data_IF_922561548914
#
_entry.id   IF_922561548914
#
_cell.length_a   1.000
_cell.length_b   1.000
_cell.length_c   1.000
_cell.angle_alpha   90.00
_cell.angle_beta   90.00
_cell.angle_gamma   90.00
#
_symmetry.space_group_name_H-M   'P 1'
#
loop_
_entity.id
_entity.type
_entity.pdbx_description
1 polymer ?
#
# COMPACT_ATOMS: atom_id res chain seq x y z
N UNK A 1 2.69 -2.68 -19.30
CA UNK A 1 3.51 -1.56 -19.55
C UNK A 1 4.96 -1.88 -18.26
N UNK A 2 6.29 -2.68 -19.06
CA UNK A 2 7.24 -3.36 -18.75
C UNK A 2 8.36 -2.50 -18.71
N UNK A 3 8.87 -1.66 -17.37
CA UNK A 3 9.32 -0.78 -17.38
C UNK A 3 10.73 -1.83 -17.39
N UNK A 4 11.67 -0.92 -18.94
CA UNK A 4 13.04 -1.30 -19.38
C UNK A 4 14.06 -1.67 -17.90
N UNK A 5 14.84 -2.18 -18.12
CA UNK A 5 15.83 -2.38 -16.88
C UNK A 5 17.14 -1.68 -17.27
N UNK A 6 16.73 -0.78 -17.98
CA UNK A 6 17.79 0.39 -18.40
C UNK A 6 18.37 1.46 -17.38
N UNK A 7 19.77 1.36 -17.32
CA UNK A 7 20.28 2.65 -15.96
C UNK A 7 19.14 3.63 -16.28
N UNK A 8 18.50 4.26 -15.34
CA UNK A 8 17.61 5.65 -15.68
C UNK A 8 18.72 6.76 -15.07
N UNK A 9 19.50 6.93 -16.16
CA UNK A 9 20.53 8.14 -15.92
C UNK A 9 20.04 9.40 -16.18
N UNK A 10 19.72 10.63 -14.76
CA UNK A 10 18.65 11.74 -14.67
C UNK A 10 17.36 11.16 -15.02
N UNK A 11 17.16 11.23 -13.71
CA UNK A 11 15.14 11.48 -13.53
C UNK A 11 14.85 12.91 -14.39
N UNK A 12 13.85 12.93 -14.63
CA UNK A 12 13.05 14.00 -15.32
C UNK A 12 12.98 14.99 -14.28
N UNK A 13 13.49 16.48 -14.48
CA UNK A 13 13.54 17.53 -13.61
C UNK A 13 12.08 17.44 -13.42
N UNK A 14 11.10 17.15 -13.23
CA UNK A 14 9.78 17.05 -13.28
C UNK A 14 9.45 16.57 -11.78
N UNK A 15 10.77 15.03 -11.22
CA UNK A 15 10.59 14.41 -9.74
C UNK A 15 11.98 14.62 -9.06
N UNK A 16 12.54 15.93 -9.47
CA UNK A 16 14.12 16.48 -8.67
C UNK A 16 13.68 16.14 -7.12
N UNK A 17 12.67 16.82 -6.78
CA UNK A 17 12.10 16.78 -5.19
C UNK A 17 12.46 15.19 -5.04
N UNK A 18 13.55 15.13 -3.49
CA UNK A 18 13.52 13.89 -2.99
C UNK A 18 12.36 13.55 -2.20
N UNK A 19 11.90 12.11 -1.91
CA UNK A 19 10.84 11.87 -1.07
C UNK A 19 11.65 11.51 0.43
N UNK A 20 10.69 11.89 1.17
CA UNK A 20 10.75 12.09 2.28
C UNK A 20 11.69 10.57 2.89
N UNK A 21 12.52 10.59 4.30
CA UNK A 21 12.84 9.44 4.29
C UNK A 21 12.15 8.87 5.66
N UNK A 22 10.64 9.12 5.96
CA UNK A 22 9.64 8.47 6.77
C UNK A 22 9.00 7.33 6.52
N UNK A 23 9.04 6.39 7.20
CA UNK A 23 8.34 4.57 6.87
C UNK A 23 7.21 4.82 7.98
N UNK A 24 6.06 4.99 7.23
CA UNK A 24 4.85 4.63 8.37
C UNK A 24 4.31 2.93 8.15
N UNK A 25 3.84 2.34 8.96
CA UNK A 25 3.40 0.94 9.06
C UNK A 25 1.93 1.79 9.78
N UNK A 26 0.99 1.18 9.74
CA UNK A 26 -0.79 0.98 10.41
C UNK A 26 -0.83 -0.53 11.10
N UNK A 27 -1.39 -0.46 12.36
CA UNK A 27 -1.87 -1.54 13.17
C UNK A 27 -3.55 -1.01 13.88
N UNK A 28 -4.73 -1.79 13.18
CA UNK A 28 -5.79 -0.36 13.92
C UNK A 28 -6.15 -0.44 15.58
N UNK A 29 -5.62 -1.77 16.46
CA UNK A 29 -5.18 -1.43 17.29
C UNK A 29 -4.05 -1.99 17.90
N UNK A 30 -3.20 -0.79 18.30
CA UNK A 30 -1.73 -1.04 19.04
C UNK A 30 -1.91 -1.94 20.55
N UNK A 31 -3.40 -1.44 21.09
CA UNK A 31 -3.08 -2.25 22.28
C UNK A 31 -3.25 -3.96 22.20
N UNK A 32 -3.61 -4.36 20.87
CA UNK A 32 -3.48 -6.20 20.71
C UNK A 32 -2.47 -5.97 19.15
N UNK A 33 -1.76 -5.45 19.63
CA UNK A 33 -0.54 -5.89 18.38
C UNK A 33 -0.31 -7.32 18.36
N UNK A 34 -0.32 -8.51 17.72
CA UNK A 34 0.62 -9.45 17.73
C UNK A 34 2.00 -9.26 17.85
N UNK A 35 2.33 -10.17 18.58
CA UNK A 35 4.17 -10.44 19.01
C UNK A 35 4.70 -10.66 18.01
N UNK A 36 4.35 -11.51 17.00
CA UNK A 36 4.66 -11.98 15.56
C UNK A 36 4.79 -10.38 14.73
N UNK A 37 3.53 -10.13 14.43
CA UNK A 37 3.38 -8.71 13.46
C UNK A 37 4.29 -7.49 14.42
N UNK A 38 4.17 -7.50 15.56
CA UNK A 38 5.46 -6.51 16.20
C UNK A 38 6.80 -7.08 15.89
N UNK A 39 6.99 -7.86 15.79
CA UNK A 39 8.68 -8.60 15.30
C UNK A 39 8.92 -7.92 13.74
N UNK A 40 8.07 -8.10 12.81
CA UNK A 40 7.99 -7.66 11.50
C UNK A 40 8.20 -5.93 11.78
N UNK A 41 7.35 -5.15 11.91
CA UNK A 41 7.93 -3.90 12.53
C UNK A 41 9.06 -3.62 13.32
N UNK A 42 9.14 -4.64 13.83
CA UNK A 42 10.85 -4.07 14.37
C UNK A 42 11.79 -3.99 13.55
N UNK A 43 11.93 -5.28 12.22
CA UNK A 43 12.89 -5.57 11.61
C UNK A 43 13.30 -3.65 11.14
N UNK A 44 12.23 -3.05 10.57
CA UNK A 44 12.57 -1.79 9.99
C UNK A 44 13.22 -0.43 10.88
N UNK A 45 13.28 -0.71 12.09
CA UNK A 45 13.91 -0.02 13.13
C UNK A 45 15.34 0.36 12.49
N UNK A 46 16.38 -1.09 12.08
CA UNK A 46 17.46 -0.75 11.75
C UNK A 46 17.96 0.62 10.19
N UNK A 47 16.50 1.06 9.78
CA UNK A 47 16.79 2.07 8.95
C UNK A 47 17.03 3.72 9.55
N UNK A 48 16.57 3.33 10.80
CA UNK A 48 16.76 4.84 11.95
C UNK A 48 18.06 5.35 12.12
N UNK A 49 18.88 4.18 12.09
CA UNK A 49 20.67 4.35 11.46
C UNK A 49 21.27 5.49 10.26
N UNK A 50 20.10 5.27 9.06
CA UNK A 50 20.38 5.43 8.08
C UNK A 50 19.60 6.78 8.10
N UNK A 51 18.90 7.78 8.87
CA UNK A 51 18.28 8.88 9.33
C UNK A 51 16.77 8.76 8.82
N UNK A 52 15.82 7.43 8.84
CA UNK A 52 14.64 7.02 8.55
C UNK A 52 13.73 7.72 9.60
N UNK A 53 12.63 8.17 9.71
CA UNK A 53 12.43 8.18 10.91
C UNK A 53 11.11 7.08 10.86
N UNK A 54 10.49 6.37 11.93
CA UNK A 54 9.49 5.74 11.78
C UNK A 54 8.38 6.05 12.49
N UNK A 55 7.23 6.15 12.01
CA UNK A 55 5.71 6.38 12.54
C UNK A 55 4.79 5.45 12.14
N UNK A 56 3.88 4.86 13.70
CA UNK A 56 3.01 3.91 13.60
C UNK A 56 1.72 4.30 14.44
N UNK A 57 1.08 4.14 13.01
CA UNK A 57 -0.60 4.58 13.40
C UNK A 57 -1.65 3.35 13.75
N UNK A 58 -2.52 4.11 14.67
CA UNK A 58 -3.87 3.01 14.68
C UNK A 58 -4.94 4.07 14.20
N UNK A 59 -6.31 2.78 14.21
CA UNK A 59 -7.24 3.57 13.51
C UNK A 59 -7.92 5.46 14.25
N UNK A 60 -7.25 5.68 15.68
CA UNK A 60 -7.76 6.51 16.10
C UNK A 60 -7.20 7.74 15.75
N UNK A 61 -5.03 7.38 15.93
CA UNK A 61 -4.37 8.70 15.71
C UNK A 61 -4.80 8.61 14.12
N UNK A 62 -5.15 7.33 13.25
CA UNK A 62 -4.66 7.75 11.71
C UNK A 62 -6.19 8.68 11.10
N UNK A 63 -7.55 8.18 12.01
CA UNK A 63 -8.51 9.29 11.88
C UNK A 63 -8.15 10.70 12.17
N UNK A 64 -7.63 10.99 13.49
CA UNK A 64 -7.35 12.20 13.62
C UNK A 64 -6.17 12.95 13.00
N UNK A 65 -5.37 11.98 12.34
CA UNK A 65 -4.36 12.32 11.57
C UNK A 65 -5.08 12.78 9.94
N UNK A 66 -5.89 12.16 9.63
CA UNK A 66 -7.07 12.72 8.25
C UNK A 66 -8.13 13.58 8.55
N UNK A 67 -8.49 13.82 9.78
CA UNK A 67 -9.44 14.91 10.17
C UNK A 67 -8.32 16.34 10.30
N UNK A 68 -7.76 16.75 10.77
CA UNK A 68 -6.45 17.68 10.55
C UNK A 68 -5.93 17.92 9.45
N UNK A 69 -5.59 17.18 8.54
CA UNK A 69 -5.12 17.21 7.32
C UNK A 69 -5.86 17.72 6.24
N UNK A 70 -6.40 16.69 5.94
CA UNK A 70 -7.64 16.32 5.04
C UNK A 70 -9.05 16.72 4.93
N UNK A 71 -9.63 17.03 6.41
CA UNK A 71 -10.71 17.68 6.40
C UNK A 71 -11.97 16.06 6.85
N UNK A 72 -13.13 16.93 7.10
CA UNK A 72 -14.11 16.00 7.52
C UNK A 72 -14.72 14.97 6.23
N UNK A 73 -14.80 14.89 5.14
CA UNK A 73 -15.07 14.34 4.38
C UNK A 73 -14.55 12.81 3.97
N UNK A 74 -12.48 13.39 3.79
CA UNK A 74 -11.97 12.09 4.30
C UNK A 74 -11.76 11.32 5.48
N UNK A 75 -11.96 11.87 6.67
CA UNK A 75 -12.28 11.08 7.82
C UNK A 75 -13.74 10.34 7.87
N UNK A 76 -14.82 10.62 7.20
CA UNK A 76 -16.05 10.48 6.98
C UNK A 76 -15.35 9.11 6.29
N UNK A 77 -15.46 9.33 4.81
CA UNK A 77 -15.10 8.02 3.87
C UNK A 77 -13.87 6.97 4.58
N UNK A 78 -13.01 7.68 5.60
CA UNK A 78 -12.27 6.34 6.59
C UNK A 78 -12.67 5.86 7.29
N UNK A 79 -13.82 6.34 8.08
CA UNK A 79 -14.97 5.79 8.94
C UNK A 79 -15.82 4.69 8.61
N UNK A 80 -15.70 4.79 7.15
CA UNK A 80 -16.49 4.14 6.34
C UNK A 80 -15.91 2.75 5.73
N UNK A 81 -14.83 2.08 5.78
CA UNK A 81 -13.83 1.32 5.88
C UNK A 81 -13.98 0.21 6.83
N UNK A 82 -15.16 -0.50 6.59
CA UNK A 82 -15.45 -1.99 6.88
C UNK A 82 -14.67 -2.71 8.12
N UNK A 83 -13.64 -2.25 7.45
CA UNK A 83 -12.37 -3.42 7.84
C UNK A 83 -11.09 -3.22 8.27
N UNK A 84 -10.32 -3.63 9.12
CA UNK A 84 -8.96 -3.07 8.90
C UNK A 84 -8.05 -2.94 8.13
N UNK A 85 -7.85 -3.91 6.87
CA UNK A 85 -6.90 -3.38 5.58
C UNK A 85 -7.29 -2.78 4.92
N UNK A 86 -9.02 -2.41 4.86
CA UNK A 86 -9.48 -1.19 4.16
C UNK A 86 -9.02 0.21 4.75
N UNK A 87 -9.22 0.51 6.10
CA UNK A 87 -8.52 1.38 6.84
C UNK A 87 -6.80 2.03 6.32
N UNK A 88 -6.34 0.55 6.18
CA UNK A 88 -4.48 0.73 5.98
C UNK A 88 -4.61 1.37 4.75
N UNK A 89 -5.61 0.46 3.44
CA UNK A 89 -5.36 1.15 2.15
C UNK A 89 -5.68 2.11 1.96
N UNK A 90 -6.81 2.81 2.68
CA UNK A 90 -7.01 4.19 2.91
C UNK A 90 -6.16 5.28 3.56
N UNK A 91 -5.61 4.76 4.58
CA UNK A 91 -4.69 5.65 5.26
C UNK A 91 -3.46 5.87 4.40
N UNK A 92 -2.88 4.69 4.13
CA UNK A 92 -1.39 5.02 3.29
C UNK A 92 -1.69 6.02 2.11
N UNK A 93 -2.43 6.05 1.60
CA UNK A 93 -3.03 6.80 0.65
C UNK A 93 -2.63 8.91 1.03
N UNK A 94 -3.77 8.38 2.27
CA UNK A 94 -3.80 9.86 3.04
C UNK A 94 -2.65 10.11 3.19
N UNK A 95 -1.81 9.17 3.86
CA UNK A 95 -0.52 9.52 4.21
C UNK A 95 0.35 10.17 3.16
N UNK A 96 0.61 9.73 2.17
CA UNK A 96 1.75 9.69 1.63
C UNK A 96 1.40 10.62 0.85
N UNK A 97 0.36 11.15 0.49
CA UNK A 97 -0.27 12.35 -0.16
C UNK A 97 -0.09 13.46 0.61
N UNK A 98 -0.24 13.53 2.09
CA UNK A 98 -0.07 14.65 2.46
C UNK A 98 1.60 15.27 2.85
N UNK A 99 2.04 13.99 3.64
CA UNK A 99 3.40 14.28 3.88
C UNK A 99 4.37 13.31 2.49
N UNK A 100 4.32 12.45 2.06
CA UNK A 100 5.17 11.70 1.01
C UNK A 100 5.56 10.73 1.71
N UNK A 101 6.87 10.00 1.78
CA UNK A 101 7.69 9.18 1.99
C UNK A 101 7.22 7.45 1.98
N UNK A 102 7.10 6.85 3.22
CA UNK A 102 7.28 5.49 2.09
C UNK A 102 6.45 4.61 3.48
N UNK A 103 5.03 4.31 3.01
CA UNK A 103 4.17 3.29 3.21
C UNK A 103 4.44 1.64 3.40
N UNK A 104 4.47 1.05 4.64
CA UNK A 104 4.72 -0.49 4.57
C UNK A 104 4.49 -0.85 5.42
N UNK A 105 4.07 -2.41 5.06
CA UNK A 105 2.62 -3.29 5.62
C UNK A 105 3.30 -3.48 7.07
N UNK A 106 2.23 -3.57 7.96
CA UNK A 106 2.98 -4.10 9.19
C UNK A 106 3.29 -5.51 9.28
N UNK A 107 2.77 -6.30 8.46
CA UNK A 107 3.80 -7.80 8.35
C UNK A 107 4.45 -7.92 7.30
N UNK A 108 5.30 -6.85 7.14
CA UNK A 108 6.60 -6.80 6.28
C UNK A 108 7.74 -6.89 6.74
N UNK A 109 8.80 -7.98 6.66
CA UNK A 109 9.65 -8.03 7.22
C UNK A 109 11.14 -7.54 6.67
N UNK A 110 11.76 -6.15 6.85
CA UNK A 110 13.12 -5.53 6.22
C UNK A 110 13.97 -6.72 6.42
N UNK A 111 14.76 -6.92 5.29
CA UNK A 111 15.47 -7.95 4.99
C UNK A 111 17.52 -7.52 4.95
N UNK A 112 17.67 -6.20 5.44
CA UNK A 112 19.01 -4.96 5.41
C UNK A 112 19.49 -4.83 4.07
N UNK A 113 18.39 -5.13 2.96
CA UNK A 113 18.92 -4.26 1.73
C UNK A 113 18.96 -2.87 2.03
N UNK A 114 19.84 -1.83 1.35
CA UNK A 114 19.94 -0.56 1.28
C UNK A 114 18.76 -0.06 0.61
N UNK A 115 18.09 0.90 1.10
CA UNK A 115 16.66 1.89 0.59
C UNK A 115 17.26 3.11 -0.10
N UNK A 116 17.56 3.42 0.33
CA UNK A 116 18.33 5.22 0.66
C UNK A 116 17.86 5.39 -1.42
N UNK A 117 18.42 4.43 -2.44
CA UNK A 117 18.08 5.05 -3.74
C UNK A 117 16.47 4.92 -4.22
N UNK A 118 15.83 4.47 -3.25
CA UNK A 118 14.47 4.77 -3.46
C UNK A 118 14.23 6.01 -2.73
N UNK A 119 14.32 7.13 -2.50
CA UNK A 119 13.96 8.12 -2.10
C UNK A 119 15.12 9.43 -2.29
N UNK A 120 15.92 8.43 -3.44
CA UNK A 120 16.35 10.15 -4.66
C UNK A 120 16.03 11.36 -4.90
N UNK A 121 14.85 10.94 -5.80
CA UNK A 121 13.70 11.49 -5.90
C UNK A 121 12.31 11.37 -5.61
N UNK A 122 11.13 12.17 -6.73
CA UNK A 122 10.01 11.95 -6.07
C UNK A 122 8.95 11.23 -6.87
N UNK A 123 9.60 10.62 -7.83
CA UNK A 123 8.72 9.34 -8.62
C UNK A 123 7.84 8.11 -7.52
N UNK A 124 6.74 8.11 -7.82
CA UNK A 124 6.24 6.79 -6.99
C UNK A 124 6.88 5.28 -7.39
N UNK A 125 7.38 4.44 -6.46
CA UNK A 125 7.86 3.10 -6.21
C UNK A 125 6.27 2.59 -5.78
N UNK A 126 6.42 1.12 -6.94
CA UNK A 126 5.23 0.58 -6.43
C UNK A 126 6.16 -0.89 -7.03
N UNK A 127 5.29 -2.34 -6.13
CA UNK A 127 6.16 -3.57 -6.27
C UNK A 127 4.88 -3.92 -7.74
N UNK A 128 5.46 -4.12 -8.63
CA UNK A 128 4.35 -5.20 -10.05
C UNK A 128 4.07 -6.31 -9.17
N UNK A 129 3.14 -7.31 -9.41
CA UNK A 129 1.97 -8.70 -8.85
C UNK A 129 1.81 -9.26 -10.58
N UNK A 130 1.34 -9.93 -10.49
CA UNK A 130 0.91 -10.87 -11.61
C UNK A 130 0.24 -12.11 -10.78
N UNK A 131 -1.42 -12.35 -11.23
CA UNK A 131 -1.84 -13.54 -10.69
C UNK A 131 -2.54 -14.65 -11.98
N UNK A 132 -2.03 -15.50 -11.83
CA UNK A 132 -2.42 -16.39 -12.99
C UNK A 132 -3.99 -17.30 -12.61
N UNK A 133 -4.94 -16.81 -13.26
CA UNK A 133 -6.00 -17.66 -12.92
C UNK A 133 -6.39 -19.08 -12.77
N UNK A 134 -5.38 -19.61 -14.29
CA UNK A 134 -5.18 -21.06 -14.43
C UNK A 134 -4.99 -22.06 -13.06
N UNK A 135 -3.69 -21.69 -12.56
CA UNK A 135 -2.73 -21.59 -11.26
C UNK A 135 -3.61 -21.22 -9.84
N UNK A 136 -4.51 -20.25 -10.15
CA UNK A 136 -4.44 -19.66 -8.69
C UNK A 136 -3.25 -19.00 -8.02
N UNK A 137 -2.40 -18.80 -8.77
CA UNK A 137 -1.12 -18.41 -7.56
C UNK A 137 -0.89 -17.22 -8.28
N UNK A 138 -0.03 -16.27 -7.59
CA UNK A 138 1.23 -15.23 -8.09
C UNK A 138 2.47 -15.69 -9.03
N UNK A 139 2.51 -15.63 -10.11
CA UNK A 139 3.32 -15.60 -11.47
C UNK A 139 4.79 -15.27 -10.70
N UNK A 140 5.89 -15.77 -10.60
CA UNK A 140 7.29 -15.06 -10.31
C UNK A 140 7.53 -13.89 -11.03
N UNK A 141 7.99 -12.63 -9.98
CA UNK A 141 8.70 -11.78 -11.12
C UNK A 141 9.61 -11.72 -12.03
N UNK A 142 10.60 -13.05 -11.91
CA UNK A 142 11.45 -13.38 -12.88
C UNK A 142 10.73 -13.73 -13.79
N UNK A 143 9.75 -13.88 -14.09
CA UNK A 143 8.63 -14.97 -15.27
C UNK A 143 8.56 -13.53 -15.92
N UNK A 144 7.09 -12.76 -15.18
CA UNK A 144 6.22 -11.98 -15.34
C UNK A 144 6.97 -10.57 -16.09
N UNK A 145 7.71 -9.80 -15.69
CA UNK A 145 8.63 -8.98 -15.97
C UNK A 145 9.35 -9.10 -17.15
N UNK A 146 9.73 -10.37 -17.58
CA UNK A 146 10.52 -10.55 -19.17
C UNK A 146 9.76 -9.55 -20.01
N UNK A 147 10.36 -9.20 -20.91
CA UNK A 147 9.80 -8.01 -22.05
C UNK A 147 9.08 -9.23 -22.74
N UNK A 148 7.40 -8.83 -23.05
CA UNK A 148 6.60 -9.64 -24.17
C UNK A 148 5.84 -10.88 -22.88
N UNK A 149 6.55 -10.96 -22.04
CA UNK A 149 5.81 -12.19 -21.28
C UNK A 149 4.06 -11.68 -21.21
N UNK A 150 3.58 -12.70 -21.30
CA UNK A 150 1.90 -12.67 -21.15
C UNK A 150 1.16 -13.70 -21.39
N UNK A 151 0.13 -14.26 -20.63
CA UNK A 151 -0.67 -15.30 -21.22
C UNK A 151 -2.09 -14.95 -20.99
N UNK A 152 -2.83 -15.54 -21.42
CA UNK A 152 -4.24 -15.72 -21.02
C UNK A 152 -4.47 -15.72 -19.78
N UNK A 153 -5.43 -15.16 -19.26
CA UNK A 153 -5.68 -15.43 -17.72
C UNK A 153 -5.03 -15.24 -16.94
N UNK A 154 -3.35 -13.90 -17.05
CA UNK A 154 -2.75 -13.71 -16.29
C UNK A 154 -3.76 -12.38 -15.78
N UNK A 155 -3.38 -11.69 -14.34
CA UNK A 155 -4.13 -10.35 -14.06
C UNK A 155 -2.50 -9.49 -13.58
N UNK A 156 -2.52 -8.48 -14.16
CA UNK A 156 -1.39 -7.63 -13.57
C UNK A 156 -2.03 -6.87 -12.65
N UNK A 157 -1.49 -6.47 -11.95
CA UNK A 157 -1.67 -4.97 -11.12
C UNK A 157 -0.48 -4.72 -10.19
N UNK A 158 -0.67 -3.52 -9.07
CA UNK A 158 0.31 -3.45 -8.40
C UNK A 158 -0.01 -3.62 -7.16
N UNK A 159 0.67 -4.08 -5.99
CA UNK A 159 0.60 -3.77 -4.70
C UNK A 159 0.64 -2.81 -4.28
N UNK A 160 -0.10 -2.59 -2.85
CA UNK A 160 -0.38 -1.24 -2.31
C UNK A 160 0.82 -1.46 -1.48
N UNK A 161 1.44 -2.18 -1.29
CA UNK A 161 2.56 -1.85 -0.17
C UNK A 161 4.26 -2.52 -1.35
N UNK A 162 4.96 -1.83 -1.70
CA UNK A 162 5.42 -0.53 -0.79
C UNK A 162 4.91 0.81 -1.88
N UNK A 163 4.60 1.66 -0.78
CA UNK A 163 3.91 2.96 -1.32
C UNK A 163 5.01 4.63 -1.18
N UNK A 164 5.97 4.60 -2.24
CA UNK A 164 7.08 5.59 -1.86
C UNK A 164 6.91 6.69 -2.93
N UNK A 165 6.82 8.00 -2.14
CA UNK A 165 6.30 8.88 -3.27
C UNK A 165 6.58 10.10 -2.74
N UNK A 166 6.97 11.41 -3.25
CA UNK A 166 6.85 12.56 -2.40
C UNK A 166 5.31 13.07 -2.37
N UNK A 167 4.92 14.25 -1.74
CA UNK A 167 3.79 14.47 -1.28
C UNK A 167 3.12 14.85 -2.42
N UNK A 168 1.80 15.04 -2.27
CA UNK A 168 0.82 15.22 -3.75
C UNK A 168 1.04 14.54 -4.95
N UNK A 169 1.70 13.54 -4.87
CA UNK A 169 2.00 12.61 -5.88
C UNK A 169 1.01 12.56 -6.82
N UNK A 170 0.29 12.70 -8.24
CA UNK A 170 -0.93 12.96 -8.84
C UNK A 170 -1.63 11.65 -8.36
N UNK A 171 -0.97 10.24 -8.61
CA UNK A 171 -1.29 8.83 -8.89
C UNK A 171 -1.60 8.69 -7.42
N UNK A 172 -1.14 8.82 -6.36
CA UNK A 172 -1.44 8.64 -5.05
C UNK A 172 -2.59 9.65 -4.41
N UNK A 173 -2.72 11.01 -4.59
CA UNK A 173 -4.14 11.44 -4.92
C UNK A 173 -5.48 11.18 -5.94
N UNK A 174 -4.82 10.74 -7.16
CA UNK A 174 -6.26 9.89 -7.62
C UNK A 174 -6.71 8.53 -6.90
N UNK A 175 -5.69 7.72 -6.77
CA UNK A 175 -6.06 6.59 -5.33
C UNK A 175 -6.69 7.08 -4.25
N UNK A 176 -6.95 8.23 -3.39
CA UNK A 176 -7.54 8.90 -2.75
C UNK A 176 -8.76 9.09 -2.73
N UNK A 177 -8.80 10.20 -4.05
CA UNK A 177 -9.97 10.17 -4.44
C UNK A 177 -11.05 9.17 -5.08
N UNK A 178 -9.99 8.62 -5.26
CA UNK A 178 -11.47 7.19 -5.97
C UNK A 178 -11.84 6.41 -5.17
N UNK A 179 -11.31 6.40 -4.09
CA UNK A 179 -11.39 5.45 -2.74
C UNK A 179 -12.52 6.48 -2.15
N UNK A 180 -11.82 7.46 -1.83
CA UNK A 180 -12.95 8.10 -1.07
C UNK A 180 -14.48 8.35 -1.99
N UNK A 181 -14.84 8.54 -3.33
CA UNK A 181 -15.69 8.58 -3.63
C UNK A 181 -16.56 6.71 -3.88
N UNK A 182 -15.80 6.62 -3.93
CA UNK A 182 -16.33 4.82 -3.84
C UNK A 182 -16.87 4.76 -2.34
N UNK A 183 -16.33 5.10 -1.68
CA UNK A 183 -16.75 4.81 0.17
C UNK A 183 -17.89 5.55 0.32
N UNK A 184 -18.49 7.02 -0.57
CA UNK A 184 -19.29 8.32 -0.25
C UNK A 184 -20.52 7.27 -0.78
N UNK A 185 -20.20 6.51 -2.12
CA UNK A 185 -21.34 5.71 -2.88
C UNK A 185 -22.12 4.78 -1.63
N UNK A 186 -23.28 5.25 -2.05
CA UNK A 186 -24.57 4.58 -1.39
C UNK A 186 -24.87 2.92 -1.80
N UNK A 187 -24.48 1.95 -1.09
CA UNK A 187 -24.11 0.41 -1.46
C UNK A 187 -25.33 0.33 -0.95
N UNK A 188 -26.54 0.35 -1.79
CA UNK A 188 -28.04 -0.93 -2.06
C UNK A 188 -27.54 -2.06 -2.14
N UNK A 189 -26.35 -2.46 -2.47
CA UNK A 189 -26.19 -4.03 -2.50
C UNK A 189 -25.25 -4.62 -1.77
N UNK A 190 -25.20 -3.92 -0.72
CA UNK A 190 -24.39 -4.04 0.88
C UNK A 190 -22.81 -4.17 0.97
N UNK A 191 -21.76 -4.60 1.40
CA UNK A 191 -20.58 -3.89 1.76
C UNK A 191 -19.15 -3.91 0.19
N UNK A 192 -18.40 -3.04 0.50
CA UNK A 192 -18.13 -3.11 -0.85
C UNK A 192 -16.48 -3.89 -0.89
N UNK A 193 -16.47 -4.42 -2.27
CA UNK A 193 -15.33 -5.39 -2.07
C UNK A 193 -14.20 -4.04 -1.87
N UNK A 194 -13.17 -5.60 -1.18
CA UNK A 194 -11.67 -4.57 -0.91
C UNK A 194 -10.63 -3.83 -1.63
N UNK A 195 -10.41 -4.95 -2.43
CA UNK A 195 -9.47 -4.64 -3.18
C UNK A 195 -9.13 -3.92 -4.82
N UNK A 196 -11.16 -3.52 -4.96
CA UNK A 196 -11.50 -2.50 -6.07
C UNK A 196 -11.55 -1.02 -5.38
N UNK A 197 -11.98 -1.06 -4.55
CA UNK A 197 -12.20 0.01 -3.07
C UNK A 197 -11.21 1.12 -2.95
N UNK A 198 -10.46 0.38 -2.07
CA UNK A 198 -9.25 0.83 -1.42
C UNK A 198 -7.52 -0.02 -1.84
N UNK A 199 -8.02 -1.21 -1.98
CA UNK A 199 -6.85 -2.02 -2.10
C UNK A 199 -6.08 -2.05 -3.42
N UNK A 200 -5.43 -2.91 -3.85
CA UNK A 200 -4.51 -2.76 -5.17
C UNK A 200 -4.80 -3.06 -6.56
N UNK A 201 -6.69 -3.49 -6.88
CA UNK A 201 -7.40 -2.42 -8.16
C UNK A 201 -7.48 -1.26 -7.98
N UNK A 202 -7.77 -0.75 -6.84
CA UNK A 202 -8.20 0.85 -6.78
C UNK A 202 -6.70 1.41 -7.21
N UNK A 203 -5.68 1.38 -6.67
CA UNK A 203 -4.82 1.96 -7.17
C UNK A 203 -4.17 1.54 -8.07
N UNK A 204 -4.09 0.21 -8.78
CA UNK A 204 -3.47 0.12 -10.33
C UNK A 204 -4.66 0.96 -11.64
N UNK A 205 -5.57 0.69 -11.10
CA UNK A 205 -7.16 1.55 -11.78
C UNK A 205 -6.49 3.15 -11.65
N UNK A 206 -5.85 3.87 -10.52
CA UNK A 206 -5.53 5.10 -10.30
C UNK A 206 -4.28 5.32 -11.61
N UNK A 207 -3.32 4.57 -11.50
CA UNK A 207 -1.82 4.39 -12.07
C UNK A 207 -2.55 4.62 -13.92
N UNK A 208 -3.62 3.54 -14.09
CA UNK A 208 -3.85 3.37 -15.59
C UNK A 208 -4.44 5.03 -15.91
N UNK A 209 -5.36 5.87 -14.94
CA UNK A 209 -6.41 6.75 -15.69
C UNK A 209 -5.50 7.93 -15.44
N UNK A 210 -4.28 7.98 -14.54
CA UNK A 210 -3.36 9.01 -14.69
C UNK A 210 -2.48 9.07 -16.04
N UNK A 211 -2.25 7.81 -16.29
CA UNK A 211 -1.34 7.60 -17.58
C UNK A 211 -2.12 8.00 -19.07
N UNK A 212 -3.32 7.49 -19.07
CA UNK A 212 -4.51 7.85 -19.93
C UNK A 212 -4.32 9.28 -20.17
N UNK A 213 -4.55 9.82 -19.21
CA UNK A 213 -4.69 11.57 -19.60
C UNK A 213 -3.34 12.12 -19.82
N UNK A 214 -2.27 11.76 -20.03
CA UNK A 214 -1.29 11.85 -20.68
C UNK A 214 -0.12 12.27 -19.74
N UNK A 215 -0.19 11.45 -18.41
CA UNK A 215 0.92 11.42 -17.59
C UNK A 215 1.98 11.06 -17.95
N UNK A 216 3.70 11.70 -17.82
CA UNK A 216 4.69 10.48 -17.93
C UNK A 216 5.29 9.02 -17.45
N UNK A 217 5.55 8.08 -18.16
CA UNK A 217 5.19 7.22 -17.32
C UNK A 217 6.51 6.79 -16.41
N UNK A 218 7.00 8.66 -16.58
CA UNK A 218 8.44 8.45 -15.70
C UNK A 218 7.96 8.86 -14.56
N UNK A 219 6.88 9.37 -14.09
CA UNK A 219 6.25 9.23 -12.88
C UNK A 219 6.33 8.44 -11.76
N UNK A 220 6.50 7.30 -12.56
CA UNK A 220 6.49 5.98 -11.83
C UNK A 220 7.88 4.89 -12.00
N UNK A 221 8.20 4.54 -10.76
CA UNK A 221 9.67 3.69 -10.78
C UNK A 221 8.68 2.47 -10.49
N UNK A 222 9.08 1.15 -11.20
CA UNK A 222 8.66 -0.31 -10.80
C UNK A 222 9.55 -0.87 -10.18
N UNK A 223 9.58 -1.42 -8.91
CA UNK A 223 10.28 -2.19 -7.93
C UNK A 223 10.39 -3.36 -8.44
N UNK A 224 10.99 -4.25 -9.27
CA UNK A 224 10.79 -5.69 -9.60
C UNK A 224 11.47 -6.47 -9.07
N UNK A 225 12.28 -5.99 -7.79
CA UNK A 225 13.38 -7.08 -7.39
C UNK A 225 12.82 -6.67 -5.81
N UNK A 226 11.71 -5.55 -5.28
CA UNK A 226 11.46 -5.71 -4.11
C UNK A 226 11.22 -7.11 -3.09
N UNK A 227 11.40 -8.00 -3.22
CA UNK A 227 11.33 -9.33 -2.37
C UNK A 227 12.92 -9.64 -1.78
N UNK A 228 13.74 -8.72 -2.46
CA UNK A 228 14.98 -8.79 -1.64
C UNK A 228 14.86 -7.76 -0.51
N UNK A 229 14.16 -6.59 -0.87
CA UNK A 229 14.62 -5.87 -0.09
C UNK A 229 13.13 -5.83 1.47
N UNK A 230 11.77 -6.67 0.78
CA UNK A 230 11.00 -6.78 2.09
C UNK A 230 10.40 -7.99 1.63
N UNK A 231 9.77 -8.85 2.16
CA UNK A 231 8.47 -9.68 2.28
C UNK A 231 7.84 -10.03 2.80
N UNK A 232 6.44 -9.96 3.13
CA UNK A 232 5.40 -10.42 4.03
C UNK A 232 5.59 -11.64 4.45
N UNK A 233 5.35 -11.78 6.28
CA UNK A 233 5.26 -12.92 6.34
C UNK A 233 4.42 -13.77 6.81
N UNK A 234 5.34 -14.99 6.65
CA UNK A 234 4.02 -16.13 6.76
C UNK A 234 4.91 -17.46 7.44
N UNK A 235 4.15 -17.78 8.67
CA UNK A 235 2.52 -17.76 9.02
C UNK A 235 2.88 -16.59 9.77
N UNK A 236 1.58 -15.80 9.92
CA UNK A 236 1.25 -14.93 11.09
C UNK A 236 -0.51 -15.18 11.78
N UNK A 237 -0.08 -14.99 13.09
CA UNK A 237 -1.20 -15.65 14.01
C UNK A 237 -2.64 -14.75 13.87
N UNK A 238 -2.27 -13.59 12.85
CA UNK A 238 -3.97 -12.89 13.26
C UNK A 238 -4.76 -13.67 11.36
N UNK A 239 -3.40 -13.83 10.99
CA UNK A 239 -4.05 -14.48 9.32
C UNK A 239 -5.20 -15.96 9.21
N UNK A 240 -5.23 -16.33 10.96
CA UNK A 240 -6.79 -17.54 10.96
C UNK A 240 -7.51 -17.01 11.92
N UNK A 241 -8.31 -15.93 11.41
CA UNK A 241 -9.45 -15.40 12.14
C UNK A 241 -9.65 -14.01 11.37
N UNK A 242 -10.76 -13.18 11.86
CA UNK A 242 -11.34 -12.32 11.24
C UNK A 242 -10.80 -11.04 11.32
N UNK A 243 -9.53 -11.24 11.47
CA UNK A 243 -8.44 -10.01 10.57
C UNK A 243 -7.92 -9.87 9.67
N UNK A 244 -8.05 -11.22 9.24
CA UNK A 244 -7.41 -11.73 7.34
C UNK A 244 -8.79 -11.21 6.86
N UNK A 245 -8.76 -10.28 6.14
CA UNK A 245 -9.73 -9.63 5.24
C UNK A 245 -10.59 -11.07 4.11
N UNK A 246 -9.24 -11.48 3.69
CA UNK A 246 -9.35 -13.01 3.04
C UNK A 246 -10.70 -13.88 3.34
N UNK A 247 -11.19 -13.11 4.75
CA UNK A 247 -12.05 -14.51 5.16
C UNK A 247 -13.52 -13.47 5.69
N UNK A 248 -13.04 -12.30 5.75
CA UNK A 248 -14.13 -11.49 5.95
C UNK A 248 -14.26 -10.18 4.82
N UNK A 249 -14.49 -10.65 3.35
CA UNK A 249 -14.19 -9.76 2.22
C UNK A 249 -15.89 -9.32 2.25
N UNK A 250 -16.60 -8.28 1.75
CA UNK A 250 -18.17 -7.74 2.02
C UNK A 250 -18.70 -8.43 3.27
N UNK A 251 -17.59 -8.19 4.38
CA UNK A 251 -18.57 -9.24 5.59
C UNK A 251 -17.90 -7.62 6.72
N UNK A 252 -19.02 -7.08 8.04
CA UNK A 252 -18.72 -6.24 8.87
C UNK A 252 -17.52 -7.13 9.63
N UNK A 253 -16.76 -6.56 9.84
CA UNK A 253 -15.50 -6.57 10.83
C UNK A 253 -16.02 -6.32 12.26
N UNK A 254 -16.03 -7.62 12.70
CA UNK A 254 -16.41 -7.06 14.49
C UNK A 254 -14.82 -7.40 15.30
N UNK A 255 -14.22 -6.56 15.60
CA UNK A 255 -13.16 -6.71 16.52
C UNK A 255 -13.56 -7.89 17.71
N UNK A 256 -12.52 -8.83 18.11
CA UNK A 256 -12.97 -9.80 18.99
C UNK A 256 -13.30 -9.06 20.55
N UNK A 257 -14.34 -9.80 21.21
CA UNK A 257 -14.76 -8.96 22.51
C UNK A 257 -13.47 -9.44 23.84
N UNK A 258 -13.32 -8.39 24.45
CA UNK A 258 -12.20 -8.43 25.58
C UNK A 258 -12.49 -10.04 26.14
N UNK A 259 -13.58 -10.92 26.30
CA UNK A 259 -13.82 -12.14 27.05
C UNK A 259 -13.63 -13.20 25.89
N UNK A 260 -13.40 -12.75 24.48
CA UNK A 260 -12.88 -14.10 23.56
C UNK A 260 -11.65 -14.89 23.76
N UNK A 261 -10.72 -13.91 24.00
CA UNK A 261 -9.06 -13.88 24.59
C UNK A 261 -9.17 -14.74 25.69
N UNK A 262 -9.44 -16.10 26.21
CA UNK A 262 -9.28 -16.79 27.45
C UNK A 262 -8.58 -18.12 26.45
#
# INVERSE_FOLDING_TARGET
>A
MVQRREPTLLGSATWATPTPRRIVQFWDDLQRLPQDVKACMSSWKQLERSGFTLEVFDKKSASAFIRSRLGARYEDAFNRCYHPSMMSDYFRYSYVFVEGGFYIDADDVYHGTPVEQLFADGRLKLQPFCYDIATSRMVDPSIFTKPGANQPGWIFYFNTTPLIASARHPIVERALMNATVSLEADSTSGLPEVQATTGPGNLTRSVFEILSEGSSPDAMMVAHDWELISTSQWPLSYRDDSRNWRLSNQQAYCAPSLLDVR
#
